data_IF_376900780084
#
_entry.id   IF_376900780084
#
_cell.length_a   1.000
_cell.length_b   1.000
_cell.length_c   1.000
_cell.angle_alpha   90.00
_cell.angle_beta   90.00
_cell.angle_gamma   90.00
#
_symmetry.space_group_name_H-M   'P 1'
#
loop_
_entity.id
_entity.type
_entity.pdbx_description
1 polymer ?
#
# COMPACT_ATOMS: atom_id res chain seq x y z
N UNK A 1 -7.00 -6.40 -12.16
CA UNK A 1 -6.38 -6.59 -11.10
C UNK A 1 -7.33 -6.82 -10.17
N UNK A 2 -6.70 -7.22 -9.12
CA UNK A 2 -7.94 -7.43 -7.78
C UNK A 2 -6.99 -7.48 -6.61
N UNK A 3 -7.57 -5.97 -5.96
CA UNK A 3 -6.86 -5.84 -4.90
C UNK A 3 -7.57 -6.69 -3.50
N UNK A 4 -6.49 -6.45 -2.59
CA UNK A 4 -6.72 -7.83 -1.23
C UNK A 4 -6.61 -6.56 0.16
N UNK A 5 -6.71 -6.64 0.91
CA UNK A 5 -6.69 -5.88 2.06
C UNK A 5 -6.28 -7.33 3.30
N UNK A 6 -5.14 -7.06 3.83
CA UNK A 6 -4.59 -7.88 4.70
C UNK A 6 -4.55 -7.20 6.37
N UNK A 7 -4.86 -8.34 7.00
CA UNK A 7 -5.19 -7.68 8.63
C UNK A 7 -4.50 -8.71 9.83
N UNK A 8 -4.03 -7.88 10.90
CA UNK A 8 -2.93 -8.53 11.74
C UNK A 8 -3.76 -9.68 12.63
N UNK A 9 -5.10 -10.00 12.16
CA UNK A 9 -5.73 -11.52 12.53
C UNK A 9 -5.26 -12.37 11.46
N UNK A 10 -4.52 -12.02 10.42
CA UNK A 10 -4.00 -13.26 9.46
C UNK A 10 -5.08 -13.21 8.53
N UNK A 11 -6.24 -12.62 8.38
CA UNK A 11 -7.50 -12.43 7.73
C UNK A 11 -7.62 -11.83 6.69
N UNK A 12 -8.29 -11.39 5.33
CA UNK A 12 -8.41 -10.49 4.03
C UNK A 12 -9.62 -10.40 3.84
N UNK A 13 -9.62 -9.15 3.37
CA UNK A 13 -10.66 -8.73 2.34
C UNK A 13 -10.53 -7.91 1.39
N UNK A 14 -11.51 -7.91 0.07
CA UNK A 14 -11.24 -7.83 -0.68
C UNK A 14 -12.18 -6.17 -1.53
N UNK A 15 -10.96 -5.75 -2.41
CA UNK A 15 -11.37 -4.34 -2.76
C UNK A 15 -12.93 -4.66 -4.07
N UNK A 16 -13.87 -3.99 -3.48
CA UNK A 16 -15.19 -4.23 -4.62
C UNK A 16 -15.24 -3.00 -5.68
N UNK A 17 -14.41 -2.37 -5.46
CA UNK A 17 -14.44 -1.04 -6.95
C UNK A 17 -15.50 0.28 -6.64
N UNK A 18 -15.89 0.04 -5.38
CA UNK A 18 -16.75 1.01 -4.82
C UNK A 18 -15.80 1.61 -3.59
N UNK A 19 -16.71 2.95 -3.89
CA UNK A 19 -16.22 4.10 -2.44
C UNK A 19 -18.00 4.67 -1.90
N UNK A 20 -17.45 4.89 -0.42
CA UNK A 20 -18.13 5.77 0.23
C UNK A 20 -18.87 7.13 -0.07
N UNK A 21 -19.74 8.10 0.24
CA UNK A 21 -20.35 9.11 -0.41
C UNK A 21 -18.80 10.05 0.04
N UNK A 22 -18.58 9.67 1.04
CA UNK A 22 -16.77 10.30 1.50
C UNK A 22 -15.42 9.81 0.94
N UNK A 23 -15.42 8.90 0.06
CA UNK A 23 -14.37 8.74 -0.37
C UNK A 23 -13.59 7.29 -0.29
N UNK A 24 -14.46 6.70 0.68
CA UNK A 24 -13.66 5.60 1.43
C UNK A 24 -13.56 4.17 0.48
N UNK A 25 -12.72 3.76 0.45
CA UNK A 25 -12.68 1.98 -0.09
C UNK A 25 -13.92 1.11 0.71
N UNK A 26 -14.66 0.50 -0.15
CA UNK A 26 -15.70 -0.35 0.32
C UNK A 26 -14.78 -1.90 -0.10
N UNK A 27 -14.73 -2.37 1.18
CA UNK A 27 -13.92 -4.34 1.05
C UNK A 27 -15.21 -4.84 1.60
N UNK A 28 -15.15 -5.98 1.02
CA UNK A 28 -15.88 -7.41 1.06
C UNK A 28 -14.79 -8.42 2.57
N UNK A 29 -15.40 -8.68 3.55
CA UNK A 29 -15.19 -8.96 4.20
C UNK A 29 -16.36 -10.07 4.79
N UNK A 30 -15.44 -11.39 4.86
CA UNK A 30 -16.62 -12.30 5.41
C UNK A 30 -18.37 -12.08 4.41
N UNK A 31 -17.90 -11.87 3.58
CA UNK A 31 -19.62 -11.92 2.83
C UNK A 31 -19.96 -10.65 2.80
N UNK A 32 -19.57 -9.62 3.55
CA UNK A 32 -20.46 -8.35 4.12
C UNK A 32 -19.26 -7.28 3.69
N UNK A 33 -19.89 -5.89 3.27
CA UNK A 33 -19.19 -4.07 2.74
C UNK A 33 -18.78 -3.87 4.22
N UNK A 34 -17.54 -3.40 4.36
CA UNK A 34 -17.42 -3.06 4.89
C UNK A 34 -16.55 -1.48 4.22
N UNK A 35 -16.50 -0.50 5.11
CA UNK A 35 -15.56 1.13 4.76
C UNK A 35 -14.16 0.90 5.01
N UNK A 36 -12.95 0.96 4.49
CA UNK A 36 -11.90 0.77 4.85
C UNK A 36 -11.44 2.45 5.18
N UNK A 37 -11.31 2.58 6.59
CA UNK A 37 -11.51 3.81 7.49
C UNK A 37 -10.36 3.83 8.08
N UNK A 38 -9.40 5.32 7.80
CA UNK A 38 -8.34 5.71 8.24
C UNK A 38 -8.01 6.08 9.63
N UNK A 39 -7.56 5.68 10.90
CA UNK A 39 -7.35 6.21 12.11
C UNK A 39 -6.61 7.64 12.02
N UNK A 40 -7.56 8.67 12.88
CA UNK A 40 -7.11 10.33 13.03
C UNK A 40 -5.43 10.50 13.42
N UNK A 41 -5.09 9.59 14.25
CA UNK A 41 -3.64 9.42 14.94
C UNK A 41 -2.98 8.12 14.63
N UNK A 42 -3.67 7.30 14.12
CA UNK A 42 -2.75 5.89 13.52
C UNK A 42 -2.72 5.38 12.30
N UNK A 43 -2.80 6.46 11.08
CA UNK A 43 -2.52 6.71 10.18
C UNK A 43 -2.73 5.13 9.55
N UNK A 44 -3.03 4.48 10.00
CA UNK A 44 -3.94 2.72 9.60
C UNK A 44 -4.96 2.55 9.19
N UNK A 45 -5.33 1.50 8.53
CA UNK A 45 -6.84 1.95 7.46
C UNK A 45 -7.28 0.59 9.05
N UNK A 46 -8.58 0.53 8.85
CA UNK A 46 -9.04 -0.09 9.56
C UNK A 46 -10.69 -0.81 9.29
N UNK A 47 -11.05 -1.61 9.42
CA UNK A 47 -12.59 -2.26 9.42
C UNK A 47 -13.30 -2.35 10.49
N UNK A 48 -14.12 -1.70 10.98
CA UNK A 48 -15.20 -1.63 12.13
C UNK A 48 -16.16 -3.20 11.86
N UNK A 49 -16.13 -4.36 12.63
CA UNK A 49 -16.68 -5.58 12.64
C UNK A 49 -16.87 -5.46 14.08
N UNK A 50 -18.70 -5.88 14.29
CA UNK A 50 -19.14 -5.96 15.27
C UNK A 50 -18.63 -5.07 16.17
N UNK A 51 -18.20 -3.65 16.56
CA UNK A 51 -17.26 -2.52 17.47
C UNK A 51 -16.06 -3.25 17.27
N UNK A 52 -15.63 -4.19 16.90
CA UNK A 52 -14.10 -4.49 17.18
C UNK A 52 -13.54 -3.86 15.87
N UNK A 53 -12.18 -3.15 15.79
CA UNK A 53 -11.59 -2.68 14.66
C UNK A 53 -10.51 -3.73 14.71
N UNK A 54 -10.25 -4.03 13.18
CA UNK A 54 -9.24 -4.95 12.29
C UNK A 54 -8.45 -3.78 11.53
N UNK A 55 -7.48 -3.56 11.91
CA UNK A 55 -6.40 -2.99 11.38
C UNK A 55 -5.48 -3.72 10.08
N UNK A 56 -5.35 -3.20 8.88
CA UNK A 56 -4.76 -3.43 7.62
C UNK A 56 -3.23 -3.24 8.30
N UNK A 57 -3.13 -4.36 7.97
CA UNK A 57 -1.18 -4.44 7.34
C UNK A 57 -0.98 -3.97 6.29
N UNK A 58 -1.28 -4.09 5.27
CA UNK A 58 -1.18 -3.80 4.25
C UNK A 58 -2.29 -4.57 2.57
N UNK A 59 -2.03 -3.76 2.07
CA UNK A 59 -2.62 -4.86 0.80
C UNK A 59 -2.16 -5.11 -0.13
N UNK A 60 -2.94 -6.01 -1.59
CA UNK A 60 -1.84 -6.95 -2.17
C UNK A 60 -2.86 -6.49 -3.46
N UNK A 61 -1.92 -7.03 -4.79
CA UNK A 61 -2.65 -6.45 -5.91
C UNK A 61 -2.41 -7.86 -6.57
N UNK A 62 -3.29 -8.91 -7.16
CA UNK A 62 -3.25 -9.91 -7.63
C UNK A 62 -3.56 -9.45 -9.25
N UNK A 63 -1.90 -9.82 -9.98
CA UNK A 63 -1.35 -9.09 -11.19
C UNK A 63 -1.75 -10.68 -12.33
N UNK A 64 -1.91 -10.68 -12.65
CA UNK A 64 -1.84 -11.77 -13.82
C UNK A 64 -1.46 -13.47 -12.71
N UNK A 65 -2.54 -13.57 -11.60
CA UNK A 65 -2.25 -14.94 -10.91
C UNK A 65 -1.46 -14.68 -9.85
N UNK A 66 -0.67 -13.55 -9.80
CA UNK A 66 0.67 -13.27 -8.64
C UNK A 66 -0.21 -12.24 -7.88
N UNK A 67 0.45 -12.66 -6.53
CA UNK A 67 0.04 -11.55 -5.60
C UNK A 67 1.08 -10.94 -5.38
N UNK A 68 1.20 -9.77 -5.12
CA UNK A 68 2.08 -8.38 -5.27
C UNK A 68 1.78 -7.50 -4.16
N UNK A 69 2.24 -7.53 -3.04
CA UNK A 69 1.97 -7.14 -1.67
C UNK A 69 2.55 -5.37 -1.38
N UNK A 70 1.62 -4.76 -1.22
CA UNK A 70 1.93 -3.49 -0.97
C UNK A 70 1.79 -2.79 0.49
N UNK A 71 2.75 -2.12 1.24
CA UNK A 71 2.99 -2.30 2.08
C UNK A 71 2.38 -0.17 2.70
N UNK A 72 1.84 -0.43 4.03
CA UNK A 72 1.63 1.01 4.39
C UNK A 72 2.34 1.85 5.45
N UNK A 73 3.47 0.91 5.80
CA UNK A 73 4.45 1.56 6.82
C UNK A 73 5.72 1.34 7.16
N UNK A 74 6.48 -0.31 6.54
CA UNK A 74 7.58 -0.30 7.54
C UNK A 74 8.52 -0.26 5.96
N UNK A 75 9.46 0.78 5.77
CA UNK A 75 10.66 0.73 4.86
C UNK A 75 11.40 -0.73 5.53
N UNK A 76 11.81 -1.00 7.11
CA UNK A 76 12.42 -1.95 6.94
C UNK A 76 12.18 -3.39 6.56
N UNK A 77 10.82 -3.41 6.22
CA UNK A 77 10.49 -4.99 5.64
C UNK A 77 10.88 -4.75 4.16
N UNK A 78 11.71 -3.64 3.72
CA UNK A 78 11.01 -3.43 1.91
C UNK A 78 11.85 -4.11 1.39
N UNK A 79 13.40 -4.00 1.78
CA UNK A 79 14.28 -5.00 0.78
C UNK A 79 13.89 -6.58 0.96
N UNK A 80 13.31 -7.41 2.03
CA UNK A 80 12.79 -8.65 2.19
C UNK A 80 11.67 -8.90 1.28
N UNK A 81 10.89 -7.54 1.27
CA UNK A 81 9.59 -7.84 0.38
C UNK A 81 10.02 -7.26 -1.08
N UNK A 82 10.82 -6.51 -1.33
CA UNK A 82 11.54 -6.31 -2.60
C UNK A 82 11.83 -7.78 -3.25
N UNK A 83 12.85 -8.55 -2.72
CA UNK A 83 13.56 -9.27 -2.83
C UNK A 83 12.38 -10.84 -3.17
N UNK A 84 11.03 -10.36 -2.17
CA UNK A 84 10.02 -11.25 -2.27
C UNK A 84 9.55 -11.32 -3.95
N UNK A 85 9.19 -10.11 -4.27
CA UNK A 85 8.41 -9.34 -5.42
C UNK A 85 9.59 -9.87 -6.30
N UNK A 86 10.61 -9.53 -6.03
CA UNK A 86 11.43 -10.26 -7.43
C UNK A 86 11.92 -11.42 -7.76
N UNK A 87 11.72 -12.73 -6.64
CA UNK A 87 11.32 -13.91 -6.61
C UNK A 87 10.29 -14.20 -7.52
N UNK A 88 9.15 -13.78 -7.20
CA UNK A 88 7.70 -13.91 -8.26
C UNK A 88 8.13 -13.31 -9.64
N UNK A 89 8.93 -11.96 -9.60
CA UNK A 89 8.98 -11.37 -11.11
C UNK A 89 9.86 -12.48 -11.91
N UNK A 90 11.23 -13.51 -11.31
CA UNK A 90 12.07 -13.63 -11.68
C UNK A 90 11.47 -14.14 -13.28
N UNK A 91 10.74 -14.97 -13.82
CA UNK A 91 10.64 -15.22 -14.91
C UNK A 91 10.05 -14.46 -15.94
N UNK A 92 9.46 -13.17 -15.60
CA UNK A 92 8.60 -11.91 -16.54
C UNK A 92 10.00 -10.98 -16.65
N UNK A 93 11.31 -10.54 -17.21
CA UNK A 93 12.22 -10.07 -17.08
C UNK A 93 11.54 -8.15 -17.88
N UNK A 94 10.93 -8.24 -18.48
CA UNK A 94 10.10 -7.02 -19.17
C UNK A 94 8.89 -6.46 -18.16
N UNK A 95 8.35 -7.37 -17.09
CA UNK A 95 7.93 -6.06 -15.98
C UNK A 95 8.51 -5.40 -15.20
N UNK A 96 8.40 -4.12 -15.13
CA UNK A 96 8.56 -3.22 -14.74
C UNK A 96 8.52 -3.22 -13.37
N UNK A 97 9.78 -3.73 -11.51
CA UNK A 97 8.87 -4.03 -10.64
C UNK A 97 8.46 -2.51 -10.31
N UNK A 98 7.01 -2.60 -10.32
CA UNK A 98 6.63 -0.90 -9.44
C UNK A 98 6.62 -1.76 -7.71
N UNK A 99 7.46 -1.09 -7.54
CA UNK A 99 7.10 -0.97 -5.45
C UNK A 99 6.78 0.29 -5.25
N UNK A 100 5.47 -0.05 -4.23
CA UNK A 100 4.83 1.63 -3.86
C UNK A 100 4.92 1.46 -2.49
N UNK A 101 4.87 2.43 -1.67
CA UNK A 101 4.65 2.51 -0.41
C UNK A 101 4.32 4.18 0.27
N UNK A 102 3.84 3.98 1.18
CA UNK A 102 3.14 5.33 2.28
C UNK A 102 4.44 5.81 3.37
N UNK A 103 4.46 7.09 3.79
CA UNK A 103 5.01 7.55 5.03
C UNK A 103 4.58 8.79 5.21
N UNK A 104 4.59 9.04 6.37
CA UNK A 104 3.73 10.05 7.06
C UNK A 104 2.52 10.49 5.90
N UNK A 105 1.41 9.65 6.17
CA UNK A 105 0.71 9.62 4.43
C UNK A 105 0.91 10.51 3.11
N UNK A 106 2.69 9.92 2.59
CA UNK A 106 2.88 10.68 1.62
C UNK A 106 3.21 9.45 0.92
N UNK A 107 2.73 9.52 -0.90
CA UNK A 107 3.39 7.78 -1.38
C UNK A 107 4.04 8.40 -2.16
N UNK A 108 4.79 7.12 -2.34
CA UNK A 108 5.95 7.03 -2.93
C UNK A 108 6.50 5.68 -3.80
N UNK A 109 6.83 5.63 -5.19
CA UNK A 109 6.49 4.84 -5.74
C UNK A 109 8.21 4.31 -6.57
N UNK A 110 8.74 3.04 -6.97
CA UNK A 110 10.22 2.92 -7.22
C UNK A 110 9.74 2.36 -8.38
N UNK A 111 10.62 2.91 -9.48
CA UNK A 111 10.59 2.62 -10.99
C UNK A 111 12.43 1.45 -10.99
N UNK A 112 12.60 1.67 -12.54
CA UNK A 112 13.75 0.85 -12.67
C UNK A 112 15.45 1.47 -11.94
N UNK A 113 14.65 2.73 -12.00
CA UNK A 113 16.05 3.70 -11.53
C UNK A 113 16.34 4.19 -10.08
N UNK A 114 15.25 4.45 -9.61
CA UNK A 114 14.58 5.30 -8.17
C UNK A 114 13.67 5.03 -7.49
N UNK A 115 13.79 5.36 -6.18
CA UNK A 115 12.16 5.82 -5.64
C UNK A 115 11.71 7.37 -5.79
N UNK A 116 10.55 7.54 -6.21
CA UNK A 116 9.95 8.49 -6.53
C UNK A 116 8.89 8.88 -5.37
N UNK A 117 8.56 10.53 -4.83
CA UNK A 117 7.79 11.37 -4.15
C UNK A 117 7.16 12.28 -5.57
N UNK A 118 5.63 12.07 -5.41
CA UNK A 118 5.17 13.34 -6.07
C UNK A 118 4.60 14.11 -5.06
N UNK A 119 4.93 15.44 -5.02
CA UNK A 119 5.16 16.96 -4.06
C UNK A 119 3.63 16.61 -4.05
N UNK A 120 2.61 16.92 -3.02
CA UNK A 120 1.12 17.16 -3.32
C UNK A 120 1.12 18.59 -3.37
N UNK A 121 -0.20 19.24 -4.40
CA UNK A 121 -0.46 20.06 -4.73
C UNK A 121 0.87 20.89 -6.09
N UNK A 122 1.69 20.13 -6.19
CA UNK A 122 2.97 20.39 -7.32
C UNK A 122 2.83 19.68 -8.38
N UNK A 123 3.87 20.19 -9.27
CA UNK A 123 3.99 19.60 -10.50
C UNK A 123 5.67 18.60 -10.08
N UNK A 124 5.86 19.07 -9.35
CA UNK A 124 7.45 18.51 -8.52
C UNK A 124 7.38 17.62 -8.05
N UNK A 125 8.24 16.56 -8.72
CA UNK A 125 8.62 15.25 -7.70
C UNK A 125 10.35 15.29 -7.38
N UNK A 126 10.07 14.34 -6.14
CA UNK A 126 11.43 14.54 -5.46
C UNK A 126 11.95 12.94 -6.32
N UNK A 127 13.36 12.57 -6.57
CA UNK A 127 13.84 11.29 -6.49
C UNK A 127 14.98 10.82 -5.78
N UNK A 128 14.98 9.31 -5.25
CA UNK A 128 16.65 9.28 -4.44
C UNK A 128 16.44 7.52 -4.16
N UNK A 129 17.35 7.51 -3.19
CA UNK A 129 17.20 6.03 -2.42
C UNK A 129 15.95 5.88 -1.68
N UNK A 130 15.82 4.77 -1.33
CA UNK A 130 14.31 5.04 -0.36
C UNK A 130 15.06 5.48 1.26
N UNK A 131 16.19 5.74 1.80
CA UNK A 131 16.48 6.32 2.83
C UNK A 131 16.32 8.08 2.73
N UNK A 132 16.86 8.48 1.17
CA UNK A 132 16.64 9.64 0.54
C UNK A 132 15.20 10.17 0.26
N UNK A 133 14.41 9.06 -0.10
CA UNK A 133 12.85 9.80 0.22
C UNK A 133 12.20 9.94 1.35
N UNK A 134 12.36 8.42 2.31
CA UNK A 134 12.35 9.04 3.78
C UNK A 134 12.62 10.36 4.15
N UNK A 135 14.14 10.64 4.09
CA UNK A 135 14.55 11.87 4.75
C UNK A 135 13.32 12.84 4.04
N UNK A 136 13.54 12.79 2.70
CA UNK A 136 12.71 14.54 2.11
C UNK A 136 11.26 14.18 2.80
N UNK A 137 10.29 13.26 2.71
CA UNK A 137 9.36 13.27 3.79
C UNK A 137 9.16 13.98 4.93
N UNK A 138 10.02 13.52 6.21
CA UNK A 138 10.70 13.87 7.58
C UNK A 138 10.45 14.73 7.56
N UNK A 139 11.32 15.39 6.22
CA UNK A 139 11.89 17.16 6.64
C UNK A 139 10.37 18.24 5.80
N UNK A 140 9.52 17.72 5.17
CA UNK A 140 8.81 18.60 4.96
C UNK A 140 7.18 18.40 4.94
N UNK A 141 6.65 17.16 5.88
CA UNK A 141 5.35 16.99 5.70
C UNK A 141 5.53 15.81 7.29
#
# INVERSE_FOLDING_TARGET
MIQKFHFQNGTTAFFTNRFTEDGEPILKYNGRRYALQEHPTEEEGFIKVGGQMFWADGSYDLIEGREVKLYWRNVNDHEISAAAAKLVLTDYPDTPLLSFGSYNSILFTQDSESFKVVIPNSSKEFRGTLDEVRLFIENNY
#
